data_IF_787336564205
#
_entry.id   IF_787336564205
#
_cell.length_a   1.000
_cell.length_b   1.000
_cell.length_c   1.000
_cell.angle_alpha   90.00
_cell.angle_beta   90.00
_cell.angle_gamma   90.00
#
_symmetry.space_group_name_H-M   'P 1'
#
loop_
_entity.id
_entity.type
_entity.pdbx_description
1 polymer ?
#
# COMPACT_ATOMS: atom_id res chain seq x y z
N UNK A 1 -9.99 -41.74 -32.39
CA UNK A 1 -8.97 -42.34 -32.74
C UNK A 1 -8.43 -42.53 -31.56
N UNK A 2 -8.73 -44.21 -30.97
CA UNK A 2 -8.27 -44.88 -29.69
C UNK A 2 -6.63 -44.88 -29.98
N UNK A 3 -5.89 -44.90 -28.93
CA UNK A 3 -5.13 -45.95 -28.48
C UNK A 3 -5.08 -45.22 -26.89
N UNK A 4 -5.02 -45.83 -25.71
CA UNK A 4 -4.99 -47.02 -25.25
C UNK A 4 -3.63 -48.08 -25.08
N UNK A 5 -3.45 -48.28 -23.58
CA UNK A 5 -2.10 -49.43 -22.69
C UNK A 5 -1.24 -48.99 -22.60
N UNK A 6 -0.49 -49.36 -21.63
CA UNK A 6 -0.76 -50.77 -20.80
C UNK A 6 -0.09 -50.49 -19.51
N UNK A 7 -1.17 -51.70 -18.59
CA UNK A 7 -0.54 -51.35 -17.39
C UNK A 7 0.47 -52.60 -17.32
N UNK A 8 1.80 -52.72 -16.58
CA UNK A 8 2.62 -53.33 -16.55
C UNK A 8 2.73 -54.34 -15.04
N UNK A 9 2.13 -55.41 -14.37
CA UNK A 9 2.25 -55.92 -13.01
C UNK A 9 3.43 -56.74 -13.23
N UNK A 10 4.25 -57.24 -12.77
CA UNK A 10 4.94 -58.65 -12.51
C UNK A 10 5.89 -58.65 -10.86
N UNK A 11 5.27 -59.00 -10.03
CA UNK A 11 5.45 -60.37 -9.50
C UNK A 11 6.79 -61.02 -9.49
N UNK A 12 7.07 -60.92 -8.46
CA UNK A 12 7.76 -62.09 -7.80
C UNK A 12 7.74 -62.85 -5.89
N UNK A 13 7.17 -63.35 -6.05
CA UNK A 13 7.16 -64.42 -4.70
C UNK A 13 8.39 -64.89 -3.95
N UNK A 14 8.20 -65.11 -2.65
CA UNK A 14 8.92 -66.11 -1.86
C UNK A 14 10.66 -66.61 -1.64
N UNK A 15 10.55 -66.34 -0.39
CA UNK A 15 11.08 -67.34 0.31
C UNK A 15 11.18 -67.50 1.78
N UNK A 16 10.20 -68.87 2.63
CA UNK A 16 10.53 -68.53 3.55
C UNK A 16 11.88 -70.31 3.60
N UNK A 17 12.67 -69.33 4.81
CA UNK A 17 13.31 -70.77 5.75
C UNK A 17 13.62 -70.39 6.90
N UNK A 18 12.31 -71.19 7.81
CA UNK A 18 12.47 -71.84 9.18
C UNK A 18 14.35 -72.19 9.82
N UNK A 19 14.83 -71.62 10.64
CA UNK A 19 15.27 -72.45 11.70
C UNK A 19 15.36 -72.07 13.33
N UNK A 20 14.74 -72.51 13.83
CA UNK A 20 14.79 -72.53 15.08
C UNK A 20 16.42 -73.06 16.56
N UNK A 21 16.86 -72.65 16.82
CA UNK A 21 17.45 -73.28 18.02
C UNK A 21 17.99 -72.57 18.92
N UNK A 22 17.78 -72.47 20.04
CA UNK A 22 19.07 -71.92 21.30
C UNK A 22 18.72 -70.85 22.22
N UNK A 23 17.91 -72.01 23.29
CA UNK A 23 17.52 -72.12 24.63
C UNK A 23 18.81 -72.46 25.42
N UNK A 24 19.28 -70.87 26.03
CA UNK A 24 19.68 -71.12 27.37
C UNK A 24 19.70 -69.64 27.75
N UNK A 25 19.33 -69.75 28.70
CA UNK A 25 19.16 -69.41 30.53
C UNK A 25 20.59 -69.25 30.91
N UNK A 26 20.44 -67.85 31.41
CA UNK A 26 21.18 -67.96 32.99
C UNK A 26 20.67 -66.98 33.35
N UNK A 27 19.68 -66.58 34.63
CA UNK A 27 19.88 -65.78 35.89
C UNK A 27 20.61 -65.79 36.24
N UNK A 28 20.97 -63.72 36.61
CA UNK A 28 21.58 -62.72 37.38
C UNK A 28 20.96 -62.12 38.40
N UNK A 29 20.31 -62.79 39.58
CA UNK A 29 19.88 -61.58 40.25
C UNK A 29 20.77 -60.78 40.66
N UNK A 30 20.71 -59.53 40.57
CA UNK A 30 21.50 -58.03 40.95
C UNK A 30 20.48 -57.03 41.35
N UNK A 31 20.14 -56.98 42.51
CA UNK A 31 19.29 -55.82 43.36
C UNK A 31 20.05 -54.73 42.66
N UNK A 32 19.27 -53.91 42.38
CA UNK A 32 19.05 -52.05 42.29
C UNK A 32 17.94 -51.53 41.80
N UNK A 33 16.89 -51.53 43.18
CA UNK A 33 16.54 -50.11 42.99
C UNK A 33 16.77 -48.96 43.20
N UNK A 34 17.14 -49.17 41.98
CA UNK A 34 17.82 -47.27 41.51
C UNK A 34 15.87 -47.07 41.29
N UNK A 35 15.46 -46.49 42.52
CA UNK A 35 14.25 -45.57 41.58
C UNK A 35 14.78 -44.69 40.83
N UNK A 36 14.25 -44.21 39.64
CA UNK A 36 14.11 -42.55 38.66
C UNK A 36 13.50 -42.02 39.56
N UNK A 37 14.73 -41.58 40.42
CA UNK A 37 14.48 -39.88 41.38
C UNK A 37 13.55 -39.24 39.89
N UNK A 38 12.49 -39.29 40.77
CA UNK A 38 11.40 -38.10 39.71
C UNK A 38 12.87 -37.18 39.86
N UNK A 39 12.52 -36.26 38.61
CA UNK A 39 13.50 -35.32 37.99
C UNK A 39 13.01 -34.22 39.04
N UNK A 40 14.19 -32.91 39.65
CA UNK A 40 13.73 -32.13 40.66
C UNK A 40 12.95 -30.97 40.59
N UNK A 41 11.61 -31.47 41.22
CA UNK A 41 10.62 -30.39 41.00
C UNK A 41 10.60 -29.10 40.80
N UNK A 42 11.96 -28.58 40.35
CA UNK A 42 12.34 -27.40 40.45
C UNK A 42 11.69 -26.76 38.80
N UNK A 43 10.71 -25.86 38.81
CA UNK A 43 10.39 -25.19 37.51
C UNK A 43 10.87 -23.84 37.48
N UNK A 44 11.18 -22.70 36.25
CA UNK A 44 11.70 -22.01 36.46
C UNK A 44 10.51 -20.20 36.35
N UNK A 45 10.22 -20.30 37.51
CA UNK A 45 8.86 -18.87 37.21
C UNK A 45 9.67 -17.68 36.87
N UNK A 46 8.65 -16.80 36.31
CA UNK A 46 8.69 -15.11 35.99
C UNK A 46 7.84 -14.51 36.40
N UNK A 47 8.25 -13.35 37.46
CA UNK A 47 6.84 -12.59 37.89
C UNK A 47 6.30 -11.39 36.40
N UNK A 48 5.13 -11.38 36.56
CA UNK A 48 4.30 -10.73 35.60
C UNK A 48 4.49 -9.44 36.11
N UNK A 49 5.33 -8.57 34.97
CA UNK A 49 5.24 -7.31 34.68
C UNK A 49 4.75 -6.64 33.83
N UNK A 50 4.34 -5.67 34.16
CA UNK A 50 3.30 -4.09 33.32
C UNK A 50 4.51 -3.54 31.95
N UNK A 51 4.47 -3.63 31.36
CA UNK A 51 5.59 -2.92 30.26
C UNK A 51 4.91 -2.61 28.95
N UNK A 52 5.51 -1.55 28.10
CA UNK A 52 4.98 -0.88 27.22
C UNK A 52 5.33 -1.84 26.01
N UNK A 53 5.00 -2.00 25.06
CA UNK A 53 5.72 -2.61 23.66
C UNK A 53 4.83 -2.19 22.37
N UNK A 54 5.85 -1.70 21.51
CA UNK A 54 5.52 -1.39 20.18
C UNK A 54 5.56 -2.41 19.01
N UNK A 55 3.97 -3.26 18.96
CA UNK A 55 3.93 -3.99 17.90
C UNK A 55 3.60 -3.44 17.01
N UNK A 56 4.32 -4.01 15.64
CA UNK A 56 4.05 -3.02 14.00
C UNK A 56 2.94 -4.50 13.02
N UNK A 57 2.26 -3.83 12.10
CA UNK A 57 1.54 -4.65 11.21
C UNK A 57 1.76 -4.25 10.25
N UNK A 58 1.71 -5.03 9.13
CA UNK A 58 2.39 -4.89 7.96
C UNK A 58 0.67 -4.55 6.72
N UNK A 59 0.18 -3.80 6.02
CA UNK A 59 -0.82 -3.38 5.31
C UNK A 59 0.01 -3.31 3.74
N UNK A 60 -0.27 -4.56 2.82
CA UNK A 60 -0.51 -4.06 1.68
C UNK A 60 -0.82 -3.13 0.80
N UNK A 61 -0.02 -1.79 0.33
CA UNK A 61 0.12 -0.31 -0.16
C UNK A 61 0.39 -0.46 -1.26
N UNK A 62 -0.05 0.51 -2.38
CA UNK A 62 -0.22 0.93 -3.89
C UNK A 62 0.31 1.98 -3.15
N UNK A 63 1.67 2.53 -4.08
CA UNK A 63 1.88 3.99 -4.11
C UNK A 63 1.42 4.78 -5.62
N UNK A 64 1.35 6.11 -5.51
CA UNK A 64 0.93 6.55 -6.54
C UNK A 64 1.59 8.25 -6.19
N UNK A 65 1.79 8.58 -7.62
CA UNK A 65 2.46 10.20 -7.87
C UNK A 65 1.18 11.25 -6.94
N UNK A 66 1.55 11.87 -6.81
CA UNK A 66 0.59 13.22 -6.24
C UNK A 66 -0.03 13.57 -7.03
N UNK A 67 -0.17 13.63 -8.45
CA UNK A 67 -1.08 13.38 -9.54
C UNK A 67 -0.42 12.54 -10.70
N UNK A 68 -1.63 11.82 -11.18
CA UNK A 68 -1.27 10.68 -12.14
C UNK A 68 -1.70 11.36 -13.18
N UNK A 69 -1.78 12.18 -14.81
CA UNK A 69 -2.32 12.49 -15.23
C UNK A 69 -2.16 11.95 -16.84
N UNK A 70 -3.14 11.64 -16.99
CA UNK A 70 -3.56 10.99 -18.43
C UNK A 70 -3.06 11.92 -19.51
N UNK A 71 -2.41 11.76 -20.50
CA UNK A 71 -1.69 12.34 -21.80
C UNK A 71 -2.82 12.10 -22.77
N UNK A 72 -3.77 12.81 -23.26
CA UNK A 72 -4.69 12.20 -24.41
C UNK A 72 -4.98 13.52 -25.42
N UNK A 73 -4.56 13.25 -26.86
CA UNK A 73 -4.38 14.14 -28.10
C UNK A 73 -6.20 14.59 -28.06
N UNK A 74 -6.14 16.08 -28.18
CA UNK A 74 -7.72 16.89 -28.66
C UNK A 74 -7.96 16.78 -29.98
N UNK A 75 -6.71 16.30 -30.79
CA UNK A 75 -7.20 16.36 -32.57
C UNK A 75 -7.04 15.20 -33.06
N UNK A 76 -7.42 14.74 -33.95
CA UNK A 76 -6.84 13.83 -34.94
C UNK A 76 -5.66 13.75 -35.87
N UNK A 77 -4.88 12.78 -36.13
CA UNK A 77 -3.70 13.01 -37.21
C UNK A 77 -2.51 11.88 -36.70
N UNK A 78 -1.63 11.88 -37.33
CA UNK A 78 -0.45 11.20 -37.66
C UNK A 78 0.59 11.51 -36.11
N UNK A 79 1.21 11.33 -35.40
CA UNK A 79 2.54 11.57 -34.48
C UNK A 79 3.67 11.71 -35.59
N UNK A 80 3.99 12.86 -35.52
CA UNK A 80 5.06 12.72 -36.58
C UNK A 80 6.71 13.67 -35.63
N UNK A 81 6.53 13.89 -34.57
CA UNK A 81 7.71 13.63 -33.59
C UNK A 81 7.33 12.99 -32.26
N UNK A 82 8.22 13.22 -31.29
CA UNK A 82 8.20 12.78 -29.75
C UNK A 82 9.36 13.76 -29.36
N UNK A 83 8.81 14.53 -28.43
CA UNK A 83 10.36 15.82 -28.19
C UNK A 83 10.80 15.43 -26.97
N UNK A 84 10.14 14.73 -26.18
CA UNK A 84 10.86 13.89 -24.69
C UNK A 84 11.13 12.47 -25.03
N UNK A 85 11.33 11.83 -24.40
CA UNK A 85 12.00 10.53 -24.15
C UNK A 85 11.05 9.89 -22.38
N UNK A 86 10.90 8.43 -23.09
CA UNK A 86 10.00 7.43 -21.75
C UNK A 86 10.74 7.56 -20.19
N UNK A 87 10.77 7.87 -19.34
CA UNK A 87 10.99 8.08 -18.27
C UNK A 87 11.97 10.21 -17.83
N UNK A 88 11.74 10.63 -18.90
CA UNK A 88 12.42 12.15 -18.98
C UNK A 88 11.33 13.33 -17.90
N UNK A 89 12.16 13.53 -16.82
CA UNK A 89 11.59 14.55 -16.20
C UNK A 89 11.10 15.97 -17.28
N UNK A 90 9.54 16.05 -17.23
CA UNK A 90 9.66 17.67 -18.15
C UNK A 90 8.62 18.51 -17.22
N UNK A 91 8.44 19.48 -17.68
CA UNK A 91 7.81 21.12 -16.90
C UNK A 91 6.14 21.14 -17.12
N UNK A 92 5.51 21.76 -16.53
CA UNK A 92 4.23 22.62 -17.31
C UNK A 92 4.39 23.16 -18.64
N UNK A 93 4.16 23.07 -19.02
CA UNK A 93 4.02 23.34 -21.19
C UNK A 93 4.81 23.04 -21.94
N UNK A 94 5.86 21.81 -21.12
CA UNK A 94 6.93 21.29 -21.92
C UNK A 94 6.12 20.82 -23.25
N UNK A 95 6.25 20.90 -24.66
CA UNK A 95 5.98 20.05 -25.45
C UNK A 95 6.46 18.22 -25.53
N UNK A 96 5.18 17.05 -25.47
CA UNK A 96 6.18 16.07 -25.50
C UNK A 96 5.46 15.40 -27.02
N UNK A 97 4.45 15.91 -27.50
CA UNK A 97 4.29 15.29 -28.85
C UNK A 97 3.74 16.03 -30.05
N UNK A 98 4.34 16.25 -31.09
CA UNK A 98 3.55 16.63 -32.60
C UNK A 98 2.74 16.13 -33.08
N UNK A 99 1.99 16.41 -33.59
CA UNK A 99 0.85 15.93 -34.50
C UNK A 99 0.79 16.40 -35.81
N UNK A 100 0.35 15.95 -36.76
CA UNK A 100 0.39 16.90 -37.71
C UNK A 100 0.24 18.02 -38.22
N UNK A 101 0.64 19.12 -38.06
CA UNK A 101 -0.07 20.21 -37.86
C UNK A 101 -0.81 20.81 -39.40
N UNK A 102 -0.56 20.07 -40.53
CA UNK A 102 -0.42 20.56 -41.74
C UNK A 102 -2.07 21.12 -42.22
N UNK A 103 -3.20 20.18 -42.06
CA UNK A 103 -4.25 20.61 -42.00
C UNK A 103 -4.73 21.31 -41.22
N UNK A 104 -4.15 21.34 -39.89
CA UNK A 104 -4.70 22.66 -38.85
C UNK A 104 -4.49 23.71 -38.78
N UNK A 105 -3.11 24.01 -39.92
CA UNK A 105 -2.23 25.11 -40.31
C UNK A 105 -3.02 25.53 -41.25
N UNK A 106 -3.32 24.88 -42.23
CA UNK A 106 -4.05 25.60 -43.34
C UNK A 106 -5.67 26.29 -42.99
N UNK A 107 -6.48 25.51 -42.42
CA UNK A 107 -7.56 25.82 -41.62
C UNK A 107 -7.20 27.33 -41.05
N UNK A 108 -6.28 27.37 -39.96
CA UNK A 108 -5.62 28.24 -39.27
C UNK A 108 -5.36 29.87 -40.30
N UNK A 109 -4.63 29.46 -40.89
CA UNK A 109 -4.14 30.39 -42.51
C UNK A 109 -5.35 30.98 -43.14
N UNK A 110 -6.80 29.92 -43.32
CA UNK A 110 -7.33 30.27 -43.71
C UNK A 110 -8.84 31.15 -43.03
N UNK A 111 -8.36 31.10 -42.02
CA UNK A 111 -9.72 32.08 -41.04
C UNK A 111 -8.80 32.85 -40.56
N UNK A 112 -7.96 33.01 -40.67
CA UNK A 112 -7.21 34.55 -40.25
C UNK A 112 -7.50 35.34 -41.63
N UNK A 113 -7.30 34.86 -42.66
CA UNK A 113 -7.62 35.60 -44.42
C UNK A 113 -8.68 36.25 -44.10
N UNK A 114 -9.78 35.26 -43.56
CA UNK A 114 -10.99 35.57 -43.46
C UNK A 114 -11.79 36.75 -42.39
N UNK A 115 -10.68 37.00 -41.28
CA UNK A 115 -10.94 37.88 -40.22
C UNK A 115 -10.09 38.91 -40.83
N UNK A 116 -8.99 39.08 -42.14
CA UNK A 116 -8.55 40.29 -42.09
C UNK A 116 -9.69 40.76 -43.76
N UNK A 117 -10.29 40.08 -44.23
CA UNK A 117 -11.70 40.25 -45.01
C UNK A 117 -12.50 41.00 -44.58
N UNK A 118 -12.67 40.20 -43.59
CA UNK A 118 -14.08 40.97 -42.44
C UNK A 118 -13.54 43.02 -41.92
N UNK A 119 -12.58 42.54 -41.61
CA UNK A 119 -12.13 43.78 -40.85
C UNK A 119 -12.35 45.03 -41.90
N UNK A 120 -11.36 44.62 -43.22
CA UNK A 120 -11.52 45.43 -45.02
C UNK A 120 -12.82 45.77 -45.00
N UNK A 121 -13.96 44.87 -45.16
CA UNK A 121 -15.25 44.73 -45.46
C UNK A 121 -15.54 46.02 -44.11
N UNK A 122 -15.97 45.98 -42.96
CA UNK A 122 -16.22 46.58 -41.73
C UNK A 122 -15.69 48.28 -41.99
N UNK A 123 -14.21 48.48 -42.24
CA UNK A 123 -13.75 49.59 -42.64
C UNK A 123 -14.94 50.57 -44.01
N UNK A 124 -14.59 49.66 -44.61
CA UNK A 124 -15.24 50.31 -45.80
C UNK A 124 -16.93 50.67 -45.58
N UNK A 125 -17.60 49.80 -44.78
CA UNK A 125 -18.70 50.52 -44.36
C UNK A 125 -19.07 51.03 -43.54
N UNK A 126 -17.68 51.14 -42.67
CA UNK A 126 -17.91 52.42 -41.39
C UNK A 126 -17.73 53.92 -42.12
N UNK A 127 -16.81 53.64 -43.06
CA UNK A 127 -16.45 55.23 -44.05
C UNK A 127 -17.82 55.40 -44.78
N UNK A 128 -18.78 54.34 -45.16
CA UNK A 128 -19.73 54.95 -46.45
C UNK A 128 -20.76 55.46 -45.00
N UNK A 129 -21.14 54.72 -43.73
CA UNK A 129 -22.21 54.72 -42.78
C UNK A 129 -21.55 56.67 -42.33
N UNK A 130 -20.57 56.77 -42.08
CA UNK A 130 -19.52 58.17 -41.62
C UNK A 130 -20.42 59.02 -42.34
N UNK A 131 -19.86 58.86 -43.59
CA UNK A 131 -20.27 59.94 -44.93
C UNK A 131 -21.68 60.38 -44.59
N UNK A 132 -22.76 58.85 -44.69
CA UNK A 132 -24.05 58.98 -44.97
C UNK A 132 -24.97 59.66 -43.27
N UNK A 133 -24.12 59.46 -42.33
CA UNK A 133 -24.21 60.63 -41.33
C UNK A 133 -24.45 61.63 -41.32
N UNK A 134 -23.29 62.61 -42.24
CA UNK A 134 -23.16 63.52 -42.20
C UNK A 134 -23.64 64.02 -43.40
N UNK A 135 -24.33 63.52 -44.68
CA UNK A 135 -24.99 63.91 -45.33
C UNK A 135 -26.73 63.84 -44.53
N UNK A 136 -27.47 62.98 -44.10
CA UNK A 136 -28.49 62.98 -43.03
C UNK A 136 -28.37 64.28 -42.44
N UNK A 137 -27.55 64.90 -41.72
CA UNK A 137 -27.41 65.84 -40.78
C UNK A 137 -27.79 67.12 -41.66
N UNK A 138 -27.38 67.52 -42.69
CA UNK A 138 -27.44 67.97 -44.15
C UNK A 138 -28.62 68.16 -44.48
N UNK A 139 -29.62 66.78 -44.18
CA UNK A 139 -30.93 66.80 -44.87
C UNK A 139 -30.87 66.60 -45.97
N UNK A 140 -29.98 66.03 -46.62
CA UNK A 140 -29.56 65.91 -47.70
C UNK A 140 -30.15 64.66 -48.05
N UNK A 141 -29.80 63.53 -47.41
CA UNK A 141 -30.84 61.85 -47.50
C UNK A 141 -31.70 61.94 -46.28
N UNK A 142 -32.78 60.99 -46.46
CA UNK A 142 -34.01 60.34 -46.23
C UNK A 142 -33.35 59.42 -44.65
N UNK A 143 -34.15 59.83 -43.56
CA UNK A 143 -34.32 58.78 -42.34
C UNK A 143 -34.02 57.05 -42.24
N UNK A 144 -34.65 56.62 -43.48
CA UNK A 144 -34.32 55.06 -44.16
C UNK A 144 -33.14 55.30 -45.01
N UNK A 145 -32.50 56.00 -45.27
CA UNK A 145 -31.39 55.80 -46.08
C UNK A 145 -30.05 55.74 -45.03
N UNK A 146 -30.10 56.51 -44.24
CA UNK A 146 -28.92 56.26 -42.96
C UNK A 146 -29.29 55.39 -42.40
N UNK A 147 -30.58 55.09 -41.71
CA UNK A 147 -31.07 53.50 -41.17
C UNK A 147 -30.77 52.41 -41.62
N UNK A 148 -31.02 52.49 -43.11
CA UNK A 148 -30.28 51.41 -43.78
C UNK A 148 -28.53 51.33 -43.62
N UNK A 149 -27.83 52.38 -43.65
CA UNK A 149 -26.27 52.67 -43.88
C UNK A 149 -25.62 51.71 -42.07
N UNK A 150 -26.62 52.38 -41.18
CA UNK A 150 -26.53 51.76 -39.75
C UNK A 150 -26.60 50.34 -39.63
N UNK A 151 -27.57 49.49 -40.41
CA UNK A 151 -27.94 48.69 -40.63
C UNK A 151 -26.83 47.71 -41.04
N UNK A 152 -26.49 48.06 -41.89
CA UNK A 152 -25.27 47.69 -42.96
C UNK A 152 -23.97 47.36 -41.97
N UNK A 153 -23.57 48.27 -41.14
CA UNK A 153 -22.28 48.81 -40.30
C UNK A 153 -22.82 47.49 -39.20
N UNK A 154 -23.79 47.29 -38.48
CA UNK A 154 -24.22 46.66 -37.45
C UNK A 154 -24.01 45.16 -38.28
N UNK A 155 -24.78 44.80 -39.22
CA UNK A 155 -24.19 43.67 -40.05
C UNK A 155 -22.54 42.91 -40.46
N UNK A 156 -21.75 44.53 -41.02
CA UNK A 156 -20.33 43.78 -40.83
C UNK A 156 -19.80 43.75 -39.75
N UNK A 157 -20.07 44.34 -38.89
CA UNK A 157 -19.59 43.91 -36.85
C UNK A 157 -19.87 43.09 -36.42
N UNK A 158 -21.47 42.35 -37.12
CA UNK A 158 -21.58 40.63 -36.72
C UNK A 158 -20.44 39.64 -37.34
N UNK A 159 -20.38 39.94 -38.96
CA UNK A 159 -19.25 38.99 -39.77
C UNK A 159 -17.74 39.36 -38.95
N UNK A 160 -17.60 40.45 -38.93
CA UNK A 160 -16.12 40.33 -38.14
C UNK A 160 -15.98 39.73 -36.76
N UNK A 161 -17.21 39.76 -35.57
CA UNK A 161 -17.64 39.00 -34.77
C UNK A 161 -17.30 37.27 -35.45
N UNK A 162 -17.98 36.96 -36.06
CA UNK A 162 -18.15 35.58 -36.18
C UNK A 162 -16.46 34.86 -37.36
N UNK A 163 -16.08 35.76 -38.16
CA UNK A 163 -14.77 35.70 -38.11
C UNK A 163 -13.75 35.38 -37.53
N UNK A 164 -13.88 36.27 -36.35
CA UNK A 164 -12.71 36.56 -35.09
C UNK A 164 -13.30 34.89 -34.33
N UNK A 165 -14.48 34.50 -34.17
CA UNK A 165 -15.00 33.35 -33.28
C UNK A 165 -13.90 32.13 -34.39
N UNK A 166 -14.15 31.82 -35.71
CA UNK A 166 -13.96 31.40 -36.43
C UNK A 166 -12.09 30.95 -36.40
N UNK A 167 -11.46 31.94 -36.53
CA UNK A 167 -10.14 32.24 -36.21
C UNK A 167 -9.74 31.76 -35.23
N UNK A 168 -10.45 31.88 -33.97
CA UNK A 168 -10.21 31.46 -32.43
C UNK A 168 -10.10 29.70 -32.33
N UNK A 169 -11.28 29.73 -32.94
CA UNK A 169 -11.46 27.82 -32.85
C UNK A 169 -10.19 27.16 -33.80
N UNK A 170 -10.08 27.99 -34.93
CA UNK A 170 -8.63 27.56 -36.15
C UNK A 170 -7.43 27.52 -34.99
N UNK A 171 -7.06 28.28 -34.41
CA UNK A 171 -5.82 28.84 -33.86
C UNK A 171 -6.60 28.05 -32.39
N UNK A 172 -7.18 27.15 -32.04
CA UNK A 172 -7.01 26.45 -30.86
C UNK A 172 -6.50 24.95 -31.12
N UNK A 173 -7.55 24.57 -32.27
CA UNK A 173 -7.39 23.33 -33.10
C UNK A 173 -5.51 22.88 -33.22
N UNK A 174 -5.08 24.50 -33.97
CA UNK A 174 -3.86 24.43 -34.61
C UNK A 174 -3.10 24.03 -33.11
N UNK A 175 -3.28 24.81 -32.15
CA UNK A 175 -2.75 24.67 -31.11
C UNK A 175 -2.40 23.05 -30.30
N UNK A 176 -3.79 22.65 -30.43
CA UNK A 176 -3.54 21.61 -30.34
C UNK A 176 -3.16 20.02 -30.55
N UNK A 177 -2.36 20.54 -32.24
CA UNK A 177 -1.60 19.58 -32.66
C UNK A 177 -0.01 19.12 -31.90
N UNK A 178 0.56 20.48 -30.74
CA UNK A 178 1.29 20.50 -30.25
C UNK A 178 1.00 20.02 -28.48
N UNK A 179 1.01 18.75 -28.16
CA UNK A 179 0.74 18.16 -26.98
C UNK A 179 1.45 18.33 -25.75
N UNK A 180 1.38 19.56 -25.07
CA UNK A 180 2.11 19.78 -23.67
C UNK A 180 1.89 18.96 -22.41
N UNK A 181 2.80 19.18 -21.60
CA UNK A 181 2.58 18.49 -20.62
C UNK A 181 1.71 19.76 -19.57
N UNK A 182 0.64 19.23 -18.45
CA UNK A 182 -0.13 20.18 -17.93
C UNK A 182 0.60 20.38 -16.50
N UNK A 183 1.77 19.57 -16.21
CA UNK A 183 2.21 19.58 -14.67
C UNK A 183 3.87 19.41 -15.13
N UNK A 184 4.34 19.72 -14.06
CA UNK A 184 5.86 19.28 -13.41
C UNK A 184 5.68 17.59 -13.25
N UNK A 185 6.15 16.79 -13.72
CA UNK A 185 6.86 15.73 -13.79
C UNK A 185 7.41 14.55 -14.41
N UNK A 186 7.09 13.50 -14.29
CA UNK A 186 8.19 12.11 -14.95
C UNK A 186 7.54 11.47 -15.63
N UNK A 187 7.63 11.57 -17.13
CA UNK A 187 6.78 10.63 -18.08
C UNK A 187 6.78 9.29 -17.66
N UNK A 188 5.54 8.37 -18.27
CA UNK A 188 5.61 6.80 -18.30
C UNK A 188 6.08 6.60 -19.76
N UNK A 189 5.48 5.41 -20.00
CA UNK A 189 5.52 4.88 -21.17
C UNK A 189 5.02 5.42 -22.06
N UNK A 190 5.29 5.12 -23.48
CA UNK A 190 4.57 5.52 -24.93
C UNK A 190 4.20 4.84 -25.47
N UNK A 191 2.60 4.28 -25.45
CA UNK A 191 2.20 3.26 -26.18
C UNK A 191 1.99 3.74 -27.69
N UNK A 192 1.94 4.59 -27.68
CA UNK A 192 2.31 4.99 -29.68
C UNK A 192 3.53 5.78 -29.91
N UNK A 193 4.14 5.22 -31.29
CA UNK A 193 5.06 5.80 -31.67
C UNK A 193 4.69 6.56 -33.14
N UNK A 194 5.92 7.08 -33.16
CA UNK A 194 6.08 8.23 -34.35
C UNK A 194 5.31 7.33 -35.69
N UNK A 195 4.45 8.45 -36.14
CA UNK A 195 3.81 7.42 -37.52
C UNK A 195 2.42 6.98 -37.20
N UNK A 196 2.15 6.61 -35.60
CA UNK A 196 0.71 6.57 -34.71
C UNK A 196 0.04 7.34 -35.52
N UNK A 197 -1.35 6.94 -35.95
CA UNK A 197 -2.68 7.58 -35.96
C UNK A 197 -3.31 7.70 -34.69
N UNK A 198 -3.62 8.85 -34.00
CA UNK A 198 -4.15 9.20 -32.90
C UNK A 198 -5.12 10.05 -32.79
N UNK A 199 -6.14 10.10 -31.82
CA UNK A 199 -7.56 10.73 -31.36
C UNK A 199 -7.81 11.04 -30.46
N UNK A 200 -9.01 11.82 -29.59
CA UNK A 200 -9.42 12.09 -28.93
C UNK A 200 -10.03 10.41 -28.10
N UNK A 201 -10.32 9.71 -28.78
CA UNK A 201 -11.29 8.48 -29.05
C UNK A 201 -10.18 7.50 -28.89
N UNK A 202 -9.22 7.29 -28.50
CA UNK A 202 -7.90 6.37 -28.58
C UNK A 202 -7.89 5.58 -27.33
N UNK A 203 -8.01 4.02 -27.32
CA UNK A 203 -8.57 3.51 -25.81
C UNK A 203 -7.32 3.78 -24.97
N UNK A 204 -5.90 3.70 -24.91
CA UNK A 204 -4.65 4.15 -24.41
C UNK A 204 -4.63 6.11 -24.38
N UNK A 205 -3.90 6.53 -23.03
CA UNK A 205 -3.27 7.13 -23.66
C UNK A 205 -2.47 7.87 -24.22
N UNK A 206 -1.50 9.05 -24.77
CA UNK A 206 -0.67 8.84 -25.44
C UNK A 206 0.64 8.31 -24.37
N UNK A 207 0.50 9.16 -22.76
CA UNK A 207 1.71 8.96 -22.17
C UNK A 207 0.68 9.23 -20.89
N UNK A 208 1.39 9.13 -19.35
CA UNK A 208 1.01 9.55 -18.07
C UNK A 208 2.21 10.65 -17.50
N UNK A 209 2.27 11.23 -17.23
CA UNK A 209 2.58 12.58 -16.15
C UNK A 209 2.52 12.12 -15.33
N UNK A 210 3.44 11.84 -14.32
CA UNK A 210 3.44 11.52 -12.77
C UNK A 210 4.11 12.65 -12.19
N UNK A 211 3.39 13.25 -11.02
CA UNK A 211 3.92 14.24 -9.80
C UNK A 211 4.89 13.21 -8.91
N UNK A 212 5.85 13.16 -9.04
CA UNK A 212 6.77 12.38 -7.79
C UNK A 212 7.65 13.33 -6.93
N UNK A 213 7.33 14.29 -6.61
CA UNK A 213 8.38 14.93 -5.63
C UNK A 213 7.28 14.34 -4.08
N UNK A 214 6.18 14.17 -3.63
CA UNK A 214 5.72 13.15 -2.39
C UNK A 214 4.53 12.57 -3.10
N UNK A 215 4.51 11.18 -2.52
CA UNK A 215 3.82 10.10 -2.84
C UNK A 215 2.81 9.84 -2.52
N UNK A 216 1.64 9.69 -2.51
CA UNK A 216 0.81 8.79 -2.01
C UNK A 216 0.58 7.89 -2.03
N UNK A 217 0.68 6.92 -0.81
CA UNK A 217 0.55 5.56 -0.52
C UNK A 217 -1.14 5.27 0.23
N UNK A 218 -1.67 3.89 -0.62
CA UNK A 218 -2.79 3.92 -0.52
C UNK A 218 -2.96 2.49 0.31
N UNK A 219 -3.61 2.32 1.29
CA UNK A 219 -3.80 0.88 1.99
C UNK A 219 -4.94 0.71 2.76
N UNK A 220 -5.59 -0.58 2.82
CA UNK A 220 -6.54 -0.76 3.67
C UNK A 220 -6.36 -1.63 4.56
N UNK A 221 -7.62 -1.22 5.94
CA UNK A 221 -7.44 -1.53 7.10
C UNK A 221 -8.88 -1.81 7.36
N UNK A 222 -8.96 -2.84 8.38
CA UNK A 222 -10.28 -3.28 8.56
C UNK A 222 -11.25 -2.08 9.32
N UNK A 223 -12.36 -1.95 8.74
CA UNK A 223 -13.48 -1.15 10.15
C UNK A 223 -13.37 -1.82 11.56
N UNK A 224 -13.24 -3.00 11.87
CA UNK A 224 -12.88 -3.74 13.38
C UNK A 224 -11.50 -2.37 13.69
N UNK A 225 -10.55 -2.64 12.44
CA UNK A 225 -9.22 -2.14 13.73
C UNK A 225 -9.36 -0.32 13.78
N UNK A 226 -9.91 -0.07 12.14
CA UNK A 226 -10.42 1.66 12.40
C UNK A 226 -11.37 1.87 13.71
N UNK A 227 -12.11 1.55 14.10
CA UNK A 227 -13.15 2.06 15.16
C UNK A 227 -12.41 0.97 16.72
N UNK A 228 -11.07 0.42 16.84
CA UNK A 228 -10.24 0.01 17.81
C UNK A 228 -9.33 1.76 18.18
N UNK A 229 -8.80 2.12 16.74
CA UNK A 229 -7.83 3.48 16.56
C UNK A 229 -9.23 4.64 16.78
N UNK A 230 -10.08 4.32 16.80
CA UNK A 230 -10.69 5.59 17.50
C UNK A 230 -12.22 5.73 18.20
N UNK A 231 -11.75 4.77 18.84
CA UNK A 231 -12.41 4.59 20.12
C UNK A 231 -11.67 6.00 21.52
N UNK A 232 -10.98 5.92 20.99
CA UNK A 232 -10.14 7.39 22.37
C UNK A 232 -10.77 9.03 22.18
N UNK A 233 -12.08 8.72 21.23
CA UNK A 233 -12.90 10.28 20.66
C UNK A 233 -12.03 11.07 20.26
N UNK A 234 -12.99 12.16 19.95
CA UNK A 234 -12.95 13.27 19.18
C UNK A 234 -13.53 13.26 17.45
N UNK A 235 -13.08 14.04 16.80
CA UNK A 235 -13.22 14.31 15.08
C UNK A 235 -12.24 13.39 14.35
N UNK A 236 -12.57 12.64 13.28
CA UNK A 236 -11.89 12.15 12.42
C UNK A 236 -10.33 12.78 12.11
N UNK A 237 -10.38 13.77 12.19
CA UNK A 237 -9.03 15.07 11.58
C UNK A 237 -8.39 15.00 12.88
N UNK A 238 -8.66 15.00 14.12
CA UNK A 238 -8.08 15.28 15.46
C UNK A 238 -7.44 13.80 15.72
N UNK A 239 -8.22 12.74 15.29
CA UNK A 239 -8.16 11.42 15.46
C UNK A 239 -6.12 11.28 14.45
N UNK A 240 -6.69 11.59 13.01
CA UNK A 240 -5.54 11.45 12.08
C UNK A 240 -4.12 12.24 12.49
N UNK A 241 -4.28 13.23 12.81
CA UNK A 241 -3.38 14.26 13.43
C UNK A 241 -2.76 13.41 14.47
N UNK A 242 -2.78 12.43 15.25
CA UNK A 242 -2.78 11.91 16.57
C UNK A 242 -2.56 10.62 16.23
N UNK A 243 -2.61 10.41 14.80
CA UNK A 243 -1.90 8.52 14.44
C UNK A 243 -0.15 8.65 14.51
N UNK A 244 0.48 7.40 14.49
CA UNK A 244 2.07 7.90 14.50
C UNK A 244 2.19 7.90 13.03
N UNK A 245 3.67 8.06 12.93
CA UNK A 245 4.33 8.03 11.74
C UNK A 245 4.12 7.10 11.39
N UNK A 246 3.97 6.54 9.97
CA UNK A 246 3.96 4.99 9.26
C UNK A 246 5.24 5.03 8.47
N UNK A 247 5.91 3.85 8.54
CA UNK A 247 6.80 3.54 7.65
C UNK A 247 6.62 2.44 6.36
N UNK A 248 7.69 2.51 5.64
CA UNK A 248 7.11 1.93 4.13
C UNK A 248 8.65 0.99 4.37
N UNK A 249 8.11 -0.50 4.50
CA UNK A 249 8.94 -1.69 3.57
C UNK A 249 8.62 -1.48 1.78
N UNK A 250 9.51 -1.84 0.93
CA UNK A 250 9.21 -2.11 -0.23
C UNK A 250 9.73 -3.20 -1.03
N UNK A 251 9.18 -3.46 -1.97
CA UNK A 251 9.04 -4.60 -2.79
C UNK A 251 9.95 -5.67 -1.86
N UNK A 252 11.09 -5.01 -2.29
CA UNK A 252 12.36 -6.02 -2.08
C UNK A 252 13.05 -6.32 -0.40
N UNK A 253 11.34 -5.81 0.73
CA UNK A 253 11.72 -6.22 1.73
C UNK A 253 12.39 -4.95 2.55
N UNK A 254 13.43 -4.30 2.03
CA UNK A 254 14.08 -2.10 2.39
C UNK A 254 12.93 -1.85 3.23
N UNK A 255 13.97 -1.05 3.95
CA UNK A 255 12.58 0.02 4.57
C UNK A 255 13.32 1.39 3.76
N UNK A 256 12.14 1.86 3.70
CA UNK A 256 12.23 3.61 3.13
C UNK A 256 12.44 4.47 3.96
N UNK A 257 13.54 5.04 3.96
CA UNK A 257 14.32 6.01 5.11
C UNK A 257 13.49 7.07 5.55
N UNK A 258 12.22 7.60 4.65
CA UNK A 258 11.44 8.32 5.20
C UNK A 258 10.13 7.72 5.47
N UNK A 259 9.78 8.57 6.94
CA UNK A 259 8.34 8.06 7.58
C UNK A 259 7.39 8.86 6.40
N UNK A 260 5.77 8.37 6.52
CA UNK A 260 5.01 8.73 6.11
C UNK A 260 3.76 9.32 7.15
N UNK A 261 3.21 10.52 6.71
CA UNK A 261 1.73 10.72 7.46
C UNK A 261 0.67 10.34 6.60
N UNK A 262 -0.13 10.03 7.32
CA UNK A 262 -1.58 9.20 7.20
C UNK A 262 -2.33 10.73 7.35
N UNK A 263 -3.01 11.13 6.08
CA UNK A 263 -3.27 12.40 5.75
C UNK A 263 -4.82 11.91 5.64
N UNK A 264 -5.68 10.94 4.92
CA UNK A 264 -7.15 10.94 4.79
C UNK A 264 -7.25 9.32 5.21
N UNK A 265 -8.80 9.48 5.49
CA UNK A 265 -9.34 7.67 5.51
C UNK A 265 -10.26 8.18 4.79
N UNK A 266 -10.69 6.96 3.74
CA UNK A 266 -12.18 7.40 3.15
C UNK A 266 -13.37 7.13 3.91
N UNK A 267 -14.37 8.29 3.50
CA UNK A 267 -15.39 8.34 4.12
C UNK A 267 -16.36 6.66 4.52
N UNK A 268 -16.24 6.23 2.73
CA UNK A 268 -17.12 4.89 2.58
C UNK A 268 -16.26 3.60 2.72
N UNK A 269 -16.98 2.80 3.37
CA UNK A 269 -16.39 1.18 3.85
C UNK A 269 -16.37 0.54 2.18
N UNK A 270 -15.68 -0.29 1.31
CA UNK A 270 -15.52 -1.47 0.51
C UNK A 270 -16.49 -2.59 1.36
N UNK A 271 -17.81 -2.91 0.60
CA UNK A 271 -18.77 -3.82 1.05
C UNK A 271 -18.07 -4.90 1.01
N UNK A 272 -17.52 -5.28 -0.05
CA UNK A 272 -16.88 -6.79 -0.65
C UNK A 272 -15.94 -7.01 0.61
N UNK A 273 -15.01 -5.96 0.86
CA UNK A 273 -13.69 -6.65 2.14
C UNK A 273 -14.08 -6.14 3.16
N UNK A 274 -14.94 -5.22 3.81
CA UNK A 274 -15.00 -4.71 4.92
C UNK A 274 -13.95 -3.42 5.15
N UNK A 275 -13.34 -3.18 4.55
CA UNK A 275 -11.97 -2.43 4.79
C UNK A 275 -12.28 -0.67 4.04
N UNK A 276 -11.34 0.48 4.95
CA UNK A 276 -11.77 1.23 4.85
C UNK A 276 -10.23 1.39 3.78
N UNK A 277 -10.66 2.44 3.51
CA UNK A 277 -9.03 2.73 2.23
C UNK A 277 -8.30 4.26 3.26
N UNK A 278 -7.07 3.91 3.41
CA UNK A 278 -6.16 4.71 4.15
C UNK A 278 -5.25 5.58 3.03
N UNK A 279 -5.05 6.61 3.15
CA UNK A 279 -3.76 7.31 2.35
C UNK A 279 -3.19 8.00 3.37
N UNK A 280 -1.55 7.78 2.87
CA UNK A 280 -0.19 7.89 3.75
C UNK A 280 0.10 9.26 2.62
N UNK A 281 0.78 10.08 3.29
CA UNK A 281 1.91 11.10 1.97
C UNK A 281 3.41 10.56 2.12
N UNK A 282 4.18 10.52 1.54
CA UNK A 282 5.59 9.84 2.04
C UNK A 282 6.54 10.67 1.02
N UNK A 283 7.69 11.31 1.39
CA UNK A 283 8.47 12.37 1.00
C UNK A 283 9.26 11.74 0.04
N UNK A 284 9.34 11.65 -1.23
CA UNK A 284 9.88 11.12 -2.45
C UNK A 284 11.84 12.24 -2.90
N UNK A 285 12.14 12.57 -1.74
CA UNK A 285 13.42 13.58 -2.14
C UNK A 285 14.81 13.06 -3.46
N UNK A 286 14.87 11.50 -3.00
CA UNK A 286 15.72 10.67 -3.37
C UNK A 286 14.97 9.85 -5.04
N UNK A 287 13.78 10.21 -5.88
CA UNK A 287 12.58 9.60 -6.69
C UNK A 287 12.70 8.35 -7.04
N UNK A 288 12.79 7.35 -5.49
CA UNK A 288 12.93 6.33 -5.44
C UNK A 288 11.73 5.06 -5.95
N UNK A 289 10.38 6.23 -4.94
CA UNK A 289 9.00 5.43 -5.24
C UNK A 289 8.66 6.28 -6.65
N UNK A 290 7.99 5.08 -7.34
CA UNK A 290 7.05 5.19 -8.54
C UNK A 290 5.51 5.12 -8.04
N UNK A 291 5.24 6.08 -9.18
CA UNK A 291 3.33 5.74 -9.24
C UNK A 291 3.29 4.18 -9.60
N UNK A 292 2.30 3.30 -9.12
CA UNK A 292 2.23 1.98 -9.91
C UNK A 292 2.73 0.63 -9.02
N UNK A 293 3.85 1.30 -8.07
CA UNK A 293 4.80 0.33 -7.19
C UNK A 293 4.05 0.23 -5.93
N UNK A 294 4.31 -1.11 -5.66
CA UNK A 294 3.74 -1.88 -4.63
C UNK A 294 4.93 -1.81 -3.43
N UNK A 295 4.22 -1.77 -2.25
CA UNK A 295 5.03 -1.63 -1.07
C UNK A 295 4.21 -1.91 0.58
N UNK A 296 4.32 -2.08 1.52
CA UNK A 296 4.25 -2.21 2.67
C UNK A 296 4.26 -1.18 3.61
N UNK A 297 2.75 -0.85 4.37
CA UNK A 297 2.87 -0.23 4.99
C UNK A 297 2.93 -0.42 6.64
N UNK A 298 3.82 -0.39 7.09
CA UNK A 298 4.54 -0.57 8.62
C UNK A 298 3.70 0.00 9.47
N UNK A 299 2.42 -0.12 9.89
CA UNK A 299 1.73 0.77 11.05
C UNK A 299 2.66 0.07 12.52
N UNK A 300 2.89 1.01 13.28
CA UNK A 300 3.51 0.62 14.54
C UNK A 300 1.83 1.00 15.20
N UNK A 301 1.42 -0.39 16.38
CA UNK A 301 0.86 -0.18 17.74
C UNK A 301 1.41 0.17 18.62
N UNK A 302 1.47 1.48 19.46
CA UNK A 302 2.17 1.49 20.66
C UNK A 302 0.92 0.74 21.46
N UNK A 303 1.08 -0.19 22.74
CA UNK A 303 0.38 -1.14 23.44
C UNK A 303 0.94 -0.72 25.03
N UNK A 304 0.13 0.48 25.45
CA UNK A 304 0.63 0.60 26.97
C UNK A 304 0.16 -0.56 27.99
N UNK A 305 0.81 -0.91 29.39
CA UNK A 305 0.07 -1.63 30.66
C UNK A 305 -0.04 -2.81 29.88
N UNK A 306 1.07 -3.37 29.20
CA UNK A 306 0.60 -4.80 28.69
C UNK A 306 1.45 -5.66 29.49
N UNK A 307 1.10 -7.42 29.85
CA UNK A 307 1.54 -8.02 30.45
C UNK A 307 2.12 -9.11 28.71
N UNK A 308 3.05 -8.88 28.90
CA UNK A 308 3.89 -9.95 27.96
C UNK A 308 4.43 -11.30 28.79
N UNK A 309 3.83 -12.55 28.13
CA UNK A 309 4.46 -13.84 28.60
C UNK A 309 4.85 -14.64 27.41
N UNK A 310 6.18 -15.59 27.91
CA UNK A 310 6.43 -16.32 26.71
C UNK A 310 5.45 -17.48 26.56
N UNK A 311 5.82 -17.34 24.90
CA UNK A 311 4.58 -18.55 24.44
C UNK A 311 4.80 -19.78 25.26
N UNK A 312 6.03 -19.98 25.59
CA UNK A 312 6.53 -21.76 26.17
C UNK A 312 6.10 -21.66 27.32
N UNK A 313 5.79 -20.46 28.31
CA UNK A 313 5.09 -20.33 29.62
C UNK A 313 3.30 -20.67 29.49
N UNK A 314 2.87 -20.88 28.23
CA UNK A 314 1.29 -21.32 27.96
C UNK A 314 1.22 -22.46 27.40
N UNK A 315 -0.48 -22.96 27.99
CA UNK A 315 -0.26 -24.69 27.42
C UNK A 315 -2.09 -24.17 26.85
N UNK A 316 -2.34 -24.41 25.90
CA UNK A 316 -3.50 -24.34 24.63
C UNK A 316 -4.35 -25.89 24.68
N UNK A 317 -5.64 -25.67 25.18
CA UNK A 317 -6.59 -26.59 25.42
C UNK A 317 -7.89 -26.23 24.59
N UNK A 318 -8.30 -26.76 23.53
CA UNK A 318 -9.83 -26.30 22.89
C UNK A 318 -9.46 -25.09 22.69
N UNK A 319 -9.06 -24.50 22.23
CA UNK A 319 -8.46 -22.72 21.71
C UNK A 319 -8.86 -21.94 22.76
N UNK A 320 -8.71 -22.18 23.93
CA UNK A 320 -8.26 -21.49 25.37
C UNK A 320 -6.61 -21.89 25.25
N UNK A 321 -6.24 -20.56 26.34
CA UNK A 321 -4.93 -20.47 26.41
C UNK A 321 -4.55 -20.61 27.95
N UNK A 322 -4.16 -21.24 28.66
CA UNK A 322 -3.60 -21.20 30.21
C UNK A 322 -2.58 -21.00 30.78
N UNK A 323 -2.38 -20.61 31.66
CA UNK A 323 -0.96 -20.45 32.60
C UNK A 323 -0.91 -21.40 33.69
N UNK A 324 0.26 -21.71 34.20
CA UNK A 324 0.13 -22.21 35.78
C UNK A 324 0.90 -21.05 36.56
N UNK A 325 0.12 -20.67 37.46
CA UNK A 325 0.45 -19.35 38.68
C UNK A 325 0.87 -20.14 39.79
N UNK A 326 1.81 -19.70 40.57
CA UNK A 326 2.64 -19.81 41.92
C UNK A 326 1.56 -19.14 42.98
N UNK A 327 0.98 -20.45 43.45
CA UNK A 327 -0.08 -19.67 44.39
C UNK A 327 1.71 -19.57 45.81
N UNK A 328 1.21 -18.56 47.18
CA UNK A 328 1.53 -18.49 47.70
C UNK A 328 2.37 -20.01 48.70
N UNK A 329 1.52 -20.81 48.58
CA UNK A 329 1.75 -22.11 49.94
C UNK A 329 2.71 -22.86 48.79
N UNK A 330 3.50 -22.54 47.26
CA UNK A 330 4.45 -23.08 46.46
C UNK A 330 3.39 -23.97 45.47
N UNK A 331 2.09 -24.16 45.68
CA UNK A 331 1.31 -25.06 44.64
C UNK A 331 0.94 -24.38 43.25
N UNK A 332 1.09 -24.84 42.45
CA UNK A 332 0.61 -24.02 40.82
C UNK A 332 -1.09 -24.01 40.96
N UNK A 333 -1.53 -23.29 40.53
CA UNK A 333 -3.19 -22.81 39.71
C UNK A 333 -3.50 -22.64 38.46
N UNK A 334 -3.74 -23.46 37.94
CA UNK A 334 -3.83 -23.87 36.23
C UNK A 334 -4.89 -22.52 36.00
N UNK A 335 -4.58 -21.92 35.60
CA UNK A 335 -5.29 -20.10 35.13
C UNK A 335 -5.13 -19.88 33.73
N UNK A 336 -7.17 -19.62 33.28
CA UNK A 336 -7.01 -19.63 31.98
C UNK A 336 -7.02 -17.70 31.75
N UNK A 337 -6.63 -17.70 30.77
CA UNK A 337 -5.51 -16.24 30.29
C UNK A 337 -6.46 -16.21 28.94
N UNK A 338 -6.91 -14.60 28.19
CA UNK A 338 -7.07 -13.84 27.50
C UNK A 338 -5.72 -13.21 26.74
N UNK A 339 -5.80 -13.48 25.06
CA UNK A 339 -4.33 -12.69 25.04
C UNK A 339 -4.56 -12.53 23.74
N UNK A 340 -3.73 -11.30 23.33
CA UNK A 340 -4.19 -10.38 21.71
C UNK A 340 -3.95 -11.04 21.01
N UNK A 341 -4.62 -11.16 19.74
CA UNK A 341 -4.13 -11.65 18.35
C UNK A 341 -2.85 -10.87 17.68
N UNK A 342 -2.47 -10.13 18.27
CA UNK A 342 -1.25 -9.43 17.77
C UNK A 342 0.19 -10.08 19.11
N UNK A 343 0.68 -10.82 18.44
CA UNK A 343 2.65 -11.09 19.06
C UNK A 343 3.66 -10.81 18.35
N UNK A 344 4.23 -10.99 18.97
CA UNK A 344 6.06 -10.95 18.63
C UNK A 344 6.35 -12.04 18.28
N UNK A 345 5.81 -12.89 17.85
CA UNK A 345 6.46 -14.39 17.73
C UNK A 345 6.75 -15.20 18.28
N UNK A 346 7.26 -14.85 19.88
CA UNK A 346 7.71 -15.03 20.79
C UNK A 346 6.79 -14.83 22.38
N UNK A 347 5.76 -13.66 22.45
CA UNK A 347 5.65 -13.84 23.43
C UNK A 347 3.92 -13.79 23.72
N UNK A 348 3.27 -14.12 24.00
CA UNK A 348 1.98 -13.15 24.05
C UNK A 348 1.39 -11.88 25.14
N UNK A 349 0.92 -11.25 24.47
CA UNK A 349 0.19 -10.27 25.23
C UNK A 349 -1.21 -10.74 25.71
N UNK A 350 -1.19 -10.82 27.52
CA UNK A 350 -2.36 -11.27 27.87
C UNK A 350 -3.10 -9.93 28.21
N UNK A 351 -4.47 -9.78 27.72
CA UNK A 351 -5.62 -8.78 27.91
C UNK A 351 -6.04 -9.36 29.33
N UNK A 352 -6.13 -10.31 29.69
CA UNK A 352 -6.90 -10.74 30.99
C UNK A 352 -6.45 -12.37 31.76
N UNK A 353 -6.63 -12.08 32.98
CA UNK A 353 -6.24 -13.68 33.49
C UNK A 353 -5.44 -13.43 34.32
N UNK A 354 -4.38 -12.45 34.43
CA UNK A 354 -3.04 -12.16 35.18
C UNK A 354 -3.42 -10.80 35.95
N UNK A 355 -2.44 -11.09 36.80
CA UNK A 355 -2.13 -9.37 37.45
C UNK A 355 -0.87 -9.17 37.60
N UNK A 356 -0.07 -8.16 37.52
CA UNK A 356 1.21 -7.61 37.51
C UNK A 356 1.39 -8.15 39.39
N UNK A 357 2.71 -8.43 39.15
CA UNK A 357 3.44 -9.38 40.41
C UNK A 357 2.54 -11.26 40.25
N UNK A 358 1.79 -11.57 39.72
CA UNK A 358 1.61 -12.86 39.35
C UNK A 358 3.41 -13.68 39.00
N UNK A 359 3.52 -14.84 39.95
CA UNK A 359 4.98 -15.90 39.35
C UNK A 359 4.17 -16.84 38.30
N UNK A 360 4.45 -16.96 37.19
CA UNK A 360 4.27 -17.55 35.97
C UNK A 360 5.21 -18.68 36.00
N UNK A 361 4.84 -19.74 35.30
CA UNK A 361 6.14 -20.96 35.19
C UNK A 361 6.01 -20.85 33.71
N UNK A 362 7.12 -20.58 33.12
CA UNK A 362 7.59 -21.06 31.49
C UNK A 362 8.03 -21.26 30.95
N UNK A 363 8.69 -22.51 31.99
CA UNK A 363 9.07 -23.37 31.04
C UNK A 363 8.63 -25.11 31.66
N UNK A 364 8.42 -25.96 30.76
CA UNK A 364 7.99 -27.53 31.30
C UNK A 364 6.39 -27.00 31.51
N UNK A 365 5.42 -26.52 31.05
CA UNK A 365 4.33 -26.41 31.37
C UNK A 365 3.62 -27.67 31.06
N UNK A 366 3.56 -28.44 30.11
CA UNK A 366 3.27 -29.59 28.91
C UNK A 366 3.10 -30.58 30.46
N UNK A 367 4.18 -30.89 31.43
CA UNK A 367 4.60 -31.97 32.67
C UNK A 367 3.71 -31.56 33.96
N UNK A 368 3.15 -30.42 34.30
CA UNK A 368 2.55 -29.34 35.54
C UNK A 368 0.87 -30.09 35.50
N UNK A 369 0.59 -30.64 36.72
CA UNK A 369 -1.08 -30.46 36.90
C UNK A 369 -1.46 -28.89 37.87
N UNK A 370 -2.50 -28.88 37.67
CA UNK A 370 -2.94 -28.16 38.88
C UNK A 370 -3.48 -28.58 39.66
N UNK A 371 -2.73 -27.70 41.39
CA UNK A 371 -2.55 -28.04 42.22
C UNK A 371 -1.09 -28.84 42.93
N UNK A 372 -0.22 -29.15 41.86
CA UNK A 372 0.92 -29.40 42.03
C UNK A 372 1.86 -28.60 42.87
N UNK A 373 2.64 -29.20 43.80
CA UNK A 373 3.59 -28.24 44.63
C UNK A 373 5.32 -28.58 43.66
N UNK A 374 5.74 -27.35 43.67
CA UNK A 374 6.79 -27.06 42.81
C UNK A 374 7.29 -26.44 43.69
N UNK A 375 8.81 -26.36 43.66
CA UNK A 375 10.36 -25.71 44.00
C UNK A 375 10.46 -24.52 42.72
N UNK A 376 9.94 -23.09 42.96
CA UNK A 376 10.34 -22.30 42.18
C UNK A 376 12.05 -21.82 42.03
N UNK A 377 12.58 -21.73 40.93
CA UNK A 377 13.69 -21.41 40.62
C UNK A 377 13.55 -20.02 39.41
N UNK A 378 14.33 -19.29 39.51
CA UNK A 378 14.49 -18.19 38.51
C UNK A 378 15.31 -18.85 37.10
N UNK A 379 14.69 -18.08 36.32
CA UNK A 379 15.01 -18.43 34.83
C UNK A 379 16.51 -18.37 34.89
N UNK A 380 17.27 -17.38 35.43
CA UNK A 380 18.77 -17.27 35.36
C UNK A 380 19.24 -18.82 36.02
N UNK A 381 18.88 -18.65 37.21
CA UNK A 381 18.88 -20.27 37.86
C UNK A 381 19.08 -21.59 37.14
N UNK A 382 17.83 -21.73 36.49
CA UNK A 382 17.73 -22.55 35.64
C UNK A 382 18.73 -22.52 34.19
N UNK A 383 18.76 -21.54 33.94
CA UNK A 383 20.21 -21.33 32.80
C UNK A 383 21.31 -21.89 33.17
N UNK A 384 21.71 -21.23 34.41
CA UNK A 384 22.83 -21.60 35.06
C UNK A 384 22.85 -23.14 35.31
N UNK A 385 21.99 -23.97 35.69
CA UNK A 385 22.50 -25.47 35.92
C UNK A 385 22.08 -25.92 34.57
N UNK A 386 21.76 -25.40 33.32
CA UNK A 386 21.45 -26.30 32.38
C UNK A 386 23.30 -25.75 31.47
N UNK A 387 23.71 -24.48 31.89
CA UNK A 387 25.15 -24.30 31.14
C UNK A 387 26.01 -24.99 31.44
N UNK A 388 25.99 -25.18 32.62
CA UNK A 388 27.14 -25.91 33.59
C UNK A 388 26.30 -27.70 33.59
N UNK A 389 25.09 -28.21 33.11
CA UNK A 389 25.07 -29.78 32.73
C UNK A 389 25.96 -29.67 31.43
N UNK A 390 26.01 -28.27 30.42
CA UNK A 390 26.51 -28.74 29.14
C UNK A 390 28.03 -28.91 29.39
N UNK A 391 28.78 -28.15 29.86
CA UNK A 391 30.05 -27.83 30.63
C UNK A 391 30.30 -29.76 30.69
N UNK A 392 29.50 -29.58 31.97
CA UNK A 392 29.93 -31.38 32.55
C UNK A 392 29.98 -32.56 31.32
N UNK A 393 29.00 -32.32 30.54
CA UNK A 393 28.82 -33.52 29.37
C UNK A 393 30.34 -33.22 28.24
N UNK A 394 30.49 -31.60 27.99
CA UNK A 394 31.78 -31.86 27.15
C UNK A 394 32.99 -32.28 28.16
N UNK A 395 32.89 -31.71 29.34
CA UNK A 395 33.93 -32.80 30.20
C UNK A 395 34.46 -34.00 30.67
N UNK A 396 32.99 -35.00 29.73
CA UNK A 396 33.02 -36.21 29.80
C UNK A 396 32.72 -36.81 31.21
N UNK A 397 31.94 -35.89 31.91
CA UNK A 397 31.72 -35.72 33.60
C UNK A 397 30.09 -36.58 33.57
N UNK A 398 29.86 -37.80 33.26
CA UNK A 398 28.67 -38.19 32.92
C UNK A 398 27.67 -38.22 34.04
N UNK A 399 28.33 -38.31 34.93
CA UNK A 399 27.85 -38.68 36.20
C UNK A 399 27.05 -37.47 37.10
N UNK A 400 27.48 -36.75 37.02
CA UNK A 400 26.94 -35.44 37.22
C UNK A 400 25.87 -34.12 36.72
N UNK A 401 26.01 -34.46 35.40
CA UNK A 401 24.90 -34.17 34.37
C UNK A 401 23.32 -34.45 34.56
N UNK A 402 22.78 -35.51 35.31
CA UNK A 402 21.97 -36.45 35.90
C UNK A 402 21.61 -36.33 37.34
N UNK A 403 22.24 -35.82 38.13
CA UNK A 403 21.27 -35.43 39.89
C UNK A 403 21.03 -34.22 40.05
#
# INVERSE_FOLDING_TARGET
MNMSVKRNRSFFSSRISLMALGLSVLTACGGGQGGMKMGDNEFAVQSVTVTSSSQTTQYPATIKGLQDIEIRPQVSGFIVKLCVDEGATVRKGQALFQIDPTRYKAAYDQAKAGVESAKANLKTVTETEANKKMLHEQKIISDFEYQTAINNLLTAKANLAQAEAAYAAAKQNFGFCTVTSPSDGVIGTFPYRVGALVSASVAQPLTTVSQIGDMYVYFSMTEKQLLALTKAGGTLKEQLEKMPAVKLQLSDGTMYDAEGKIDAVSGVIDQTTGSVSMRAIFPNKQNILRSGGMANVVFPYAMDNIILIPQTATQEIQDKKFVYVLQADSTLKHTEIQVSNLNDGKNYIVTGGLKEGDKVVVEGVQTLQDGQKIVPITVAQKEAKYQKALQDQRDGNIQTAFN
#
